data_IF_198227384971
#
_entry.id   IF_198227384971
#
_cell.length_a   1.000
_cell.length_b   1.000
_cell.length_c   1.000
_cell.angle_alpha   90.00
_cell.angle_beta   90.00
_cell.angle_gamma   90.00
#
_symmetry.space_group_name_H-M   'P 1'
#
loop_
_entity.id
_entity.type
_entity.pdbx_description
1 polymer ?
#
# COMPACT_ATOMS: atom_id res chain seq x y z
N UNK A 1 1.60 -22.60 -14.21
CA UNK A 1 1.90 -22.83 -12.94
C UNK A 1 2.93 -21.68 -12.84
N UNK A 2 1.92 -20.33 -11.57
CA UNK A 2 2.48 -18.74 -11.95
C UNK A 2 3.89 -19.09 -10.52
N UNK A 3 5.24 -18.38 -11.46
CA UNK A 3 6.22 -18.83 -10.04
C UNK A 3 5.58 -17.69 -9.31
N UNK A 4 6.72 -17.85 -7.94
CA UNK A 4 6.05 -17.06 -6.26
C UNK A 4 6.67 -15.60 -6.84
N UNK A 5 8.07 -15.11 -7.49
CA UNK A 5 8.05 -13.94 -8.33
C UNK A 5 6.59 -13.45 -9.04
N UNK A 6 6.44 -14.38 -10.21
CA UNK A 6 4.73 -13.19 -10.38
C UNK A 6 4.00 -12.98 -9.43
N UNK A 7 3.29 -14.18 -8.21
CA UNK A 7 3.04 -13.28 -7.77
C UNK A 7 2.89 -12.37 -6.89
N UNK A 8 4.40 -12.43 -6.40
CA UNK A 8 4.57 -10.94 -5.84
C UNK A 8 4.42 -10.07 -6.48
N UNK A 9 4.94 -9.93 -7.82
CA UNK A 9 4.53 -8.93 -8.71
C UNK A 9 3.29 -8.42 -8.65
N UNK A 10 2.14 -9.28 -8.93
CA UNK A 10 0.67 -9.26 -8.92
C UNK A 10 -0.02 -8.69 -7.70
N UNK A 11 0.99 -8.81 -6.58
CA UNK A 11 0.46 -8.55 -5.32
C UNK A 11 0.74 -7.09 -5.17
N UNK A 12 2.02 -6.42 -5.11
CA UNK A 12 2.25 -5.13 -5.78
C UNK A 12 1.99 -4.52 -6.04
N UNK A 13 1.21 -4.67 -7.82
CA UNK A 13 0.73 -4.22 -8.73
C UNK A 13 -0.89 -4.07 -8.12
N UNK A 14 -1.43 -4.62 -7.34
CA UNK A 14 -2.83 -4.83 -6.55
C UNK A 14 -2.41 -3.59 -6.04
N UNK A 15 -1.50 -3.46 -4.93
CA UNK A 15 -1.25 -2.25 -3.89
C UNK A 15 -1.86 -0.94 -4.21
N UNK A 16 -0.42 -1.23 -5.48
CA UNK A 16 -0.47 0.35 -6.15
C UNK A 16 -1.72 1.00 -7.03
N UNK A 17 -2.39 -0.52 -7.37
CA UNK A 17 -3.83 0.04 -7.82
C UNK A 17 -4.88 0.67 -7.11
N UNK A 18 -4.88 -0.35 -5.82
CA UNK A 18 -5.82 0.29 -4.93
C UNK A 18 -5.50 1.24 -4.32
N UNK A 19 -4.01 1.60 -4.21
CA UNK A 19 -3.74 3.08 -3.92
C UNK A 19 -3.81 4.22 -4.33
N UNK A 20 -3.80 4.39 -5.84
CA UNK A 20 -4.15 5.08 -7.09
C UNK A 20 -5.59 5.25 -6.71
N UNK A 21 -6.36 3.99 -7.03
CA UNK A 21 -7.77 4.25 -6.72
C UNK A 21 -8.24 5.53 -5.69
N UNK A 22 -7.88 5.51 -4.67
CA UNK A 22 -7.45 5.83 -3.31
C UNK A 22 -7.79 7.22 -3.27
N UNK A 23 -6.14 7.56 -3.82
CA UNK A 23 -6.18 8.47 -4.13
C UNK A 23 -6.67 9.31 -5.32
N UNK A 24 -7.44 8.84 -6.42
CA UNK A 24 -8.12 9.56 -6.77
C UNK A 24 -9.55 9.74 -6.24
N UNK A 25 -10.07 9.09 -5.50
CA UNK A 25 -11.36 8.69 -4.82
C UNK A 25 -11.08 10.48 -3.49
N UNK A 26 -10.45 10.51 -3.08
CA UNK A 26 -10.06 11.48 -2.13
C UNK A 26 -9.68 12.87 -3.09
N UNK A 27 -9.30 12.84 -4.16
CA UNK A 27 -9.21 14.37 -5.02
C UNK A 27 -10.66 14.43 -5.23
N UNK A 28 -11.14 13.39 -5.97
CA UNK A 28 -12.60 13.73 -6.53
C UNK A 28 -13.25 14.19 -5.43
N UNK A 29 -13.30 14.19 -3.75
CA UNK A 29 -13.92 14.43 -3.19
C UNK A 29 -13.69 15.87 -2.50
N UNK A 30 -12.58 16.60 -2.90
CA UNK A 30 -11.65 17.58 -2.90
C UNK A 30 -10.61 17.48 -1.77
N UNK A 31 -9.79 16.63 -1.54
CA UNK A 31 -8.88 16.41 -1.18
C UNK A 31 -7.51 17.12 -2.16
N UNK A 32 -6.51 17.17 -1.53
CA UNK A 32 -5.35 17.49 -2.47
C UNK A 32 -4.02 16.64 -2.02
N UNK A 33 -3.44 16.28 -2.62
CA UNK A 33 -1.82 15.44 -2.45
C UNK A 33 -0.50 15.83 -2.84
N UNK A 34 -0.36 16.51 -1.70
CA UNK A 34 1.11 17.40 -2.42
C UNK A 34 2.20 16.57 -2.92
N UNK A 35 2.57 15.35 -2.07
CA UNK A 35 3.70 14.43 -3.36
C UNK A 35 3.38 13.66 -3.91
N UNK A 36 3.91 13.46 -5.05
CA UNK A 36 4.25 12.74 -5.74
C UNK A 36 3.35 11.57 -6.32
N UNK A 37 3.01 10.87 -6.90
CA UNK A 37 2.48 9.48 -7.41
C UNK A 37 3.67 8.43 -6.88
N UNK A 38 4.74 8.66 -7.66
CA UNK A 38 6.10 8.09 -7.39
C UNK A 38 6.44 7.78 -6.09
N UNK A 39 6.30 8.60 -4.99
CA UNK A 39 6.72 8.37 -3.51
C UNK A 39 5.77 7.83 -2.58
N UNK A 40 4.43 8.33 -3.19
CA UNK A 40 3.30 7.38 -2.58
C UNK A 40 3.34 6.29 -2.70
N UNK A 41 3.90 5.65 -4.48
CA UNK A 41 3.58 4.15 -4.02
C UNK A 41 5.16 3.37 -3.74
N UNK A 42 6.34 4.15 -3.65
CA UNK A 42 7.08 3.66 -3.35
C UNK A 42 7.15 3.80 -1.25
N UNK A 43 6.24 4.56 -1.03
CA UNK A 43 5.91 4.38 0.69
C UNK A 43 5.01 3.46 1.10
N UNK A 44 3.77 3.14 0.06
CA UNK A 44 2.94 2.09 -0.08
C UNK A 44 3.73 0.50 -0.13
N UNK A 45 4.85 0.38 -1.57
CA UNK A 45 5.44 -1.13 -1.16
C UNK A 45 6.42 -0.87 -0.11
N UNK A 46 7.03 -0.18 0.38
CA UNK A 46 8.23 -0.41 1.57
C UNK A 46 7.17 -0.80 2.91
N UNK A 47 6.06 -0.26 2.97
CA UNK A 47 4.86 -0.81 4.29
C UNK A 47 4.85 -2.02 3.73
N UNK A 48 4.37 -2.56 2.91
CA UNK A 48 4.09 -3.99 2.45
C UNK A 48 5.32 -4.85 3.04
N UNK A 49 6.39 -4.37 2.39
CA UNK A 49 7.90 -5.23 2.37
C UNK A 49 8.09 -5.48 3.90
N UNK A 50 7.71 -4.13 4.97
CA UNK A 50 8.12 -3.76 6.16
C UNK A 50 7.72 -5.07 7.25
N UNK A 51 6.02 -4.75 7.00
CA UNK A 51 5.29 -5.37 7.40
C UNK A 51 5.07 -7.29 7.18
N UNK A 52 5.36 -7.58 6.02
CA UNK A 52 6.25 -9.36 5.76
C UNK A 52 7.20 -9.66 6.61
N UNK A 53 8.19 -8.38 6.67
CA UNK A 53 9.59 -8.16 7.49
C UNK A 53 8.98 -8.37 9.06
N UNK A 54 8.29 -7.99 9.55
CA UNK A 54 8.09 -8.17 10.92
C UNK A 54 6.99 -9.08 11.39
N UNK A 55 7.07 -9.90 10.48
CA UNK A 55 6.15 -11.32 10.77
C UNK A 55 7.50 -12.36 10.67
N UNK A 56 8.14 -11.97 10.64
CA UNK A 56 9.73 -12.87 10.04
C UNK A 56 9.75 -13.61 8.80
N UNK A 57 8.95 -12.90 8.10
CA UNK A 57 8.66 -13.62 6.49
C UNK A 57 10.16 -12.97 6.16
N UNK A 58 10.90 -13.90 5.48
CA UNK A 58 11.84 -13.85 4.23
C UNK A 58 11.61 -14.54 3.11
N UNK A 59 12.65 -14.02 1.77
CA UNK A 59 12.70 -14.67 0.50
C UNK A 59 11.60 -14.23 -0.24
N UNK A 60 11.19 -15.22 -0.96
CA UNK A 60 10.26 -15.16 -1.97
C UNK A 60 9.01 -15.73 -1.56
N UNK A 61 7.79 -15.14 -1.68
CA UNK A 61 6.63 -15.02 -1.05
C UNK A 61 6.10 -14.35 0.07
N UNK A 62 7.15 -13.62 0.54
CA UNK A 62 7.09 -13.11 1.28
C UNK A 62 6.06 -11.90 1.90
N UNK A 63 6.04 -11.58 0.58
CA UNK A 63 5.23 -10.46 0.22
C UNK A 63 3.30 -10.67 0.65
N UNK A 64 3.12 -11.62 0.09
CA UNK A 64 1.91 -12.35 -0.04
C UNK A 64 1.28 -12.71 1.17
N UNK A 65 2.28 -12.88 2.24
CA UNK A 65 1.52 -12.99 3.83
C UNK A 65 1.79 -11.94 4.49
N UNK A 66 1.89 -10.82 3.86
CA UNK A 66 1.86 -9.53 4.58
C UNK A 66 0.79 -8.98 4.99
N UNK A 67 0.63 -8.94 6.16
CA UNK A 67 -0.65 -8.57 7.29
C UNK A 67 -1.82 -7.15 6.50
N UNK A 68 -0.21 -6.04 6.24
CA UNK A 68 -1.13 -4.79 5.63
C UNK A 68 -1.60 -5.34 4.75
N UNK A 69 -1.25 -5.80 3.43
CA UNK A 69 -2.16 -6.69 2.37
C UNK A 69 -3.85 -6.29 2.79
N UNK A 70 -4.13 -7.11 3.94
CA UNK A 70 -6.25 -7.01 4.42
C UNK A 70 -6.76 -5.67 4.33
N UNK A 71 -5.64 -5.05 5.16
CA UNK A 71 -6.27 -3.36 5.15
C UNK A 71 -5.69 -2.49 4.06
N UNK A 72 -4.99 -2.82 2.69
CA UNK A 72 -5.01 -2.13 1.59
C UNK A 72 -5.78 -2.76 0.62
N UNK A 73 -6.16 -4.20 0.62
CA UNK A 73 -6.69 -4.97 -0.36
C UNK A 73 -8.01 -5.02 0.15
N UNK A 74 -8.42 -5.01 1.44
CA UNK A 74 -9.67 -5.15 2.04
C UNK A 74 -10.89 -4.29 1.95
N UNK A 75 -11.74 -4.41 2.24
CA UNK A 75 -13.61 -3.22 1.52
C UNK A 75 -13.71 -3.00 2.97
N UNK A 76 -12.38 -2.39 4.00
CA UNK A 76 -12.50 -1.55 4.92
C UNK A 76 -13.67 0.08 4.65
N UNK A 77 -14.45 0.07 5.61
CA UNK A 77 -14.91 1.48 5.03
C UNK A 77 -14.31 2.31 5.03
N UNK A 78 -14.03 3.76 4.02
CA UNK A 78 -13.27 4.32 3.58
C UNK A 78 -13.24 5.63 5.22
N UNK A 79 -13.93 5.71 5.83
CA UNK A 79 -13.92 6.70 7.17
C UNK A 79 -13.08 5.80 8.35
N UNK A 80 -12.64 4.54 8.11
CA UNK A 80 -11.31 4.08 9.15
C UNK A 80 -10.34 3.42 8.47
N UNK A 81 -9.77 4.11 7.55
CA UNK A 81 -8.15 4.00 7.63
C UNK A 81 -7.27 3.65 9.28
N UNK A 82 -7.38 1.96 9.10
CA UNK A 82 -6.15 2.26 10.03
C UNK A 82 -5.37 3.23 10.67
N UNK A 83 -4.81 3.76 11.48
CA UNK A 83 -3.99 5.46 11.36
C UNK A 83 -3.05 5.00 10.91
N UNK A 84 -2.28 3.56 11.08
CA UNK A 84 -1.20 3.52 10.29
C UNK A 84 -1.05 3.37 9.08
N UNK A 85 -2.20 2.81 8.14
CA UNK A 85 -1.96 3.45 6.62
C UNK A 85 -2.30 4.77 6.05
N UNK A 86 -3.15 5.58 7.30
CA UNK A 86 -3.07 6.82 6.73
C UNK A 86 -1.98 7.58 7.25
N UNK A 87 -1.45 7.45 8.00
CA UNK A 87 0.19 7.63 8.52
C UNK A 87 1.31 7.23 7.95
N UNK A 88 0.97 6.50 6.65
CA UNK A 88 2.05 6.09 5.91
C UNK A 88 1.98 6.99 4.82
N UNK A 89 0.73 7.03 4.39
CA UNK A 89 0.40 7.80 3.05
C UNK A 89 0.21 9.60 3.50
N UNK A 90 0.00 9.82 4.95
CA UNK A 90 -0.36 11.31 4.80
C UNK A 90 1.03 11.75 5.60
N UNK A 91 1.98 10.98 5.96
CA UNK A 91 4.09 11.16 6.48
C UNK A 91 4.26 11.54 4.74
N UNK A 92 4.20 10.81 4.20
CA UNK A 92 5.07 10.61 2.63
C UNK A 92 4.07 12.02 2.30
N UNK A 93 3.25 12.45 2.19
CA UNK A 93 2.42 13.53 1.20
C UNK A 93 2.53 14.77 1.93
N UNK A 94 3.43 15.01 3.15
CA UNK A 94 2.95 16.01 3.99
C UNK A 94 4.48 16.85 4.05
N UNK A 95 5.63 15.63 3.81
CA UNK A 95 6.91 16.19 3.21
C UNK A 95 7.09 16.17 1.94
N UNK A 96 7.07 18.00 1.46
CA UNK A 96 7.50 18.50 0.44
C UNK A 96 8.97 18.81 0.32
#
# INVERSE_FOLDING_TARGET
METMREVEIRVLREVIDAVEERLRAYEAGGGCVIAGRSAVYAAAVYAVIASARAEGHYGSGSLVRAPILDAILGDVEVDVWDAAVFAVLMEASLIG
#
